data_IF_818219787599
#
_entry.id   IF_818219787599
#
_cell.length_a   1.000
_cell.length_b   1.000
_cell.length_c   1.000
_cell.angle_alpha   90.00
_cell.angle_beta   90.00
_cell.angle_gamma   90.00
#
_symmetry.space_group_name_H-M   'P 1'
#
loop_
_entity.id
_entity.type
_entity.pdbx_description
1 polymer ?
#
# COMPACT_ATOMS: atom_id res chain seq x y z
N UNK A 1 -3.68 -16.78 -19.90
CA UNK A 1 -2.24 -16.51 -19.37
C UNK A 1 -1.71 -14.75 -19.42
N UNK A 2 -2.57 -14.47 -18.30
CA UNK A 2 -1.99 -12.60 -18.62
C UNK A 2 -0.72 -12.84 -18.27
N UNK A 3 -0.14 -11.96 -19.33
CA UNK A 3 1.49 -11.74 -19.14
C UNK A 3 1.76 -10.54 -17.94
N UNK A 4 3.22 -10.83 -17.16
CA UNK A 4 2.99 -10.35 -16.08
C UNK A 4 3.14 -8.48 -16.96
N UNK A 5 2.72 -7.67 -16.44
CA UNK A 5 2.63 -6.10 -16.51
C UNK A 5 3.96 -6.18 -16.69
N UNK A 6 5.32 -5.54 -16.95
CA UNK A 6 6.06 -4.77 -16.86
C UNK A 6 6.01 -4.10 -15.45
N UNK A 7 6.85 -4.31 -14.16
CA UNK A 7 6.81 -3.28 -13.11
C UNK A 7 7.14 -2.07 -13.43
N UNK A 8 7.02 -0.79 -13.38
CA UNK A 8 7.30 0.21 -13.49
C UNK A 8 8.72 0.31 -12.72
N UNK A 9 9.71 0.70 -13.31
CA UNK A 9 11.07 1.23 -12.33
C UNK A 9 10.95 1.84 -11.55
N UNK A 10 10.91 0.95 -10.07
CA UNK A 10 10.94 1.78 -8.63
C UNK A 10 11.91 2.86 -8.61
N UNK A 11 11.61 3.83 -8.24
CA UNK A 11 12.03 5.51 -8.18
C UNK A 11 12.39 5.43 -6.81
N UNK A 12 13.70 6.23 -6.35
CA UNK A 12 14.21 6.21 -4.97
C UNK A 12 14.58 7.33 -5.15
N UNK A 13 14.34 8.27 -3.88
CA UNK A 13 14.67 9.90 -3.67
C UNK A 13 15.30 9.57 -2.45
N UNK A 14 16.46 10.54 -2.01
CA UNK A 14 17.41 10.72 -0.91
C UNK A 14 17.42 11.99 -0.29
N UNK A 15 16.28 11.39 0.81
CA UNK A 15 15.79 12.78 1.58
C UNK A 15 14.57 13.16 1.66
N UNK A 16 13.89 14.43 2.09
CA UNK A 16 12.37 14.89 1.77
C UNK A 16 12.42 16.29 2.33
N UNK A 17 11.25 17.21 1.62
CA UNK A 17 11.45 18.88 2.22
C UNK A 17 10.85 18.93 3.57
N UNK A 18 10.20 17.93 3.74
CA UNK A 18 9.23 18.25 5.51
C UNK A 18 8.59 17.11 5.86
N UNK A 19 8.60 17.06 6.98
CA UNK A 19 7.53 15.94 7.91
C UNK A 19 6.87 16.71 8.91
N UNK A 20 5.62 16.92 8.52
CA UNK A 20 4.33 17.74 9.34
C UNK A 20 3.33 16.58 9.92
N UNK A 21 3.29 16.39 11.16
CA UNK A 21 2.42 15.05 11.74
C UNK A 21 2.84 13.67 11.23
N UNK A 22 1.39 13.09 10.28
CA UNK A 22 1.95 12.30 9.41
C UNK A 22 2.09 12.21 8.05
N UNK A 23 2.31 13.71 7.66
CA UNK A 23 2.52 14.21 5.99
C UNK A 23 3.89 14.11 5.91
N UNK A 24 4.36 13.41 4.90
CA UNK A 24 5.83 13.47 4.47
C UNK A 24 5.91 14.29 3.33
N UNK A 25 6.32 14.94 2.71
CA UNK A 25 6.32 16.13 1.29
C UNK A 25 7.69 15.64 0.63
N UNK A 26 7.69 15.11 -0.45
CA UNK A 26 8.35 15.07 -1.11
C UNK A 26 9.05 15.85 -2.37
N UNK A 27 9.87 16.77 -3.07
CA UNK A 27 10.25 17.46 -3.80
C UNK A 27 11.19 16.60 -5.13
N UNK A 28 11.15 17.13 -6.33
CA UNK A 28 11.65 16.89 -7.52
C UNK A 28 10.78 15.34 -7.83
N UNK A 29 9.39 14.95 -7.26
CA UNK A 29 9.08 13.96 -7.65
C UNK A 29 8.29 14.12 -9.06
N UNK A 30 8.54 13.02 -10.28
CA UNK A 30 8.71 12.46 -10.85
C UNK A 30 7.77 11.11 -11.16
N UNK A 31 6.61 11.40 -12.08
CA UNK A 31 5.82 9.85 -12.16
C UNK A 31 5.32 8.94 -11.30
N UNK A 32 4.99 10.00 -9.93
CA UNK A 32 4.33 9.41 -8.98
C UNK A 32 2.73 9.45 -9.33
N UNK A 33 2.18 8.30 -8.70
CA UNK A 33 0.44 8.40 -9.08
C UNK A 33 -0.30 8.41 -7.63
N UNK A 34 -1.52 8.74 -7.97
CA UNK A 34 -2.51 9.32 -6.95
C UNK A 34 -2.72 7.75 -5.99
N UNK A 35 -2.53 7.63 -4.56
CA UNK A 35 -2.64 6.82 -4.26
C UNK A 35 -1.81 5.18 -4.52
N UNK A 36 -0.69 5.49 -4.60
CA UNK A 36 -0.07 4.59 -4.66
C UNK A 36 1.11 4.66 -3.47
N UNK A 37 1.64 3.30 -3.40
CA UNK A 37 2.40 3.25 -1.84
C UNK A 37 3.77 3.53 -2.30
N UNK A 38 3.49 4.08 -0.98
CA UNK A 38 5.22 4.68 -0.82
C UNK A 38 6.01 3.92 0.40
N UNK A 39 7.46 3.73 0.22
CA UNK A 39 7.94 3.29 0.95
C UNK A 39 8.94 4.27 1.69
N UNK A 40 9.56 4.84 2.89
CA UNK A 40 10.05 5.55 3.60
C UNK A 40 11.03 4.80 4.82
N UNK A 41 12.01 4.64 4.34
CA UNK A 41 13.11 4.41 5.00
C UNK A 41 14.19 4.66 5.94
N UNK A 42 14.02 4.50 7.05
CA UNK A 42 15.07 5.99 7.61
C UNK A 42 16.25 5.17 7.88
N UNK A 43 17.49 5.98 8.26
CA UNK A 43 18.89 5.48 8.37
C UNK A 43 18.92 4.30 9.26
N UNK A 44 18.53 4.44 10.00
CA UNK A 44 18.76 3.02 10.55
C UNK A 44 17.93 1.58 10.02
N UNK A 45 17.40 1.75 9.14
CA UNK A 45 16.64 0.78 7.90
C UNK A 45 15.41 0.30 8.63
N UNK A 46 15.10 0.97 9.35
CA UNK A 46 13.52 0.91 9.76
C UNK A 46 12.23 1.27 8.69
N UNK A 47 11.43 0.49 8.28
CA UNK A 47 10.87 1.21 7.02
C UNK A 47 9.46 1.63 7.48
N UNK A 48 8.93 2.02 7.03
CA UNK A 48 7.56 2.56 7.19
C UNK A 48 6.81 2.83 5.94
N UNK A 49 5.48 2.36 5.61
CA UNK A 49 4.88 2.95 4.46
C UNK A 49 3.66 3.31 4.60
N UNK A 50 3.61 4.10 3.15
CA UNK A 50 2.36 5.19 3.19
C UNK A 50 1.70 5.42 2.16
N UNK A 51 1.18 6.03 1.64
CA UNK A 51 -0.05 6.28 0.32
C UNK A 51 0.38 7.94 -0.24
N UNK A 52 0.46 8.04 -1.50
CA UNK A 52 0.30 9.46 -1.93
C UNK A 52 -1.28 9.99 -2.34
N UNK A 53 -1.38 10.81 -1.20
CA UNK A 53 -2.57 11.88 -1.31
C UNK A 53 -2.64 12.65 -2.21
N UNK A 54 -1.44 13.44 -2.62
CA UNK A 54 -1.58 14.77 -3.27
C UNK A 54 -0.57 14.27 -4.52
N UNK A 55 -0.42 15.05 -5.69
CA UNK A 55 0.65 15.06 -6.43
C UNK A 55 0.74 16.46 -6.75
N UNK A 56 1.39 17.19 -7.02
CA UNK A 56 1.54 18.54 -7.88
C UNK A 56 2.86 18.59 -8.65
N UNK A 57 3.31 20.10 -9.24
CA UNK A 57 4.91 19.64 -10.64
C UNK A 57 5.59 19.56 -9.74
N UNK A 58 6.44 18.82 -9.82
CA UNK A 58 7.43 18.41 -9.16
C UNK A 58 7.51 17.64 -7.25
N UNK A 59 5.96 17.53 -6.90
CA UNK A 59 5.76 17.11 -5.29
C UNK A 59 4.76 16.19 -5.50
N UNK A 60 5.20 15.37 -4.54
CA UNK A 60 3.69 14.29 -3.90
C UNK A 60 4.26 14.85 -2.18
N UNK A 61 2.70 14.52 -1.56
CA UNK A 61 2.53 14.58 0.04
C UNK A 61 2.13 12.91 -0.13
N UNK A 62 2.79 12.28 0.64
CA UNK A 62 2.66 10.96 1.41
C UNK A 62 1.98 11.58 2.84
N UNK A 63 0.93 10.64 3.23
CA UNK A 63 0.97 10.00 4.17
C UNK A 63 0.97 8.53 4.98
N UNK A 64 1.93 9.04 5.89
CA UNK A 64 2.18 7.76 6.63
C UNK A 64 1.63 6.74 7.27
N UNK A 65 1.94 5.41 7.27
CA UNK A 65 0.83 4.44 8.01
C UNK A 65 1.52 4.32 9.03
N UNK A 66 1.59 4.50 10.49
CA UNK A 66 2.22 4.69 11.75
C UNK A 66 2.93 6.04 12.49
N UNK A 67 3.82 6.15 13.04
CA UNK A 67 4.15 7.24 13.47
C UNK A 67 5.58 7.97 12.86
N UNK A 68 5.47 9.22 12.41
CA UNK A 68 6.87 9.60 12.14
C UNK A 68 8.51 9.99 12.67
N UNK A 69 7.96 9.30 14.07
CA UNK A 69 8.68 9.30 15.37
C UNK A 69 10.58 8.94 14.77
N UNK A 70 11.28 9.55 14.61
CA UNK A 70 13.01 8.92 14.45
C UNK A 70 12.96 9.19 12.71
N UNK A 71 11.73 9.53 11.64
CA UNK A 71 12.10 9.62 10.62
C UNK A 71 12.87 11.35 10.87
N UNK A 72 13.89 11.87 9.89
CA UNK A 72 14.51 12.61 10.04
C UNK A 72 14.43 13.42 8.05
N UNK A 73 14.65 14.52 7.85
CA UNK A 73 14.18 14.65 6.38
C UNK A 73 14.91 14.50 5.75
N UNK A 74 16.37 14.91 5.73
CA UNK A 74 17.38 14.88 5.09
C UNK A 74 18.25 13.11 5.50
N UNK A 75 17.28 12.34 5.68
CA UNK A 75 17.99 11.28 6.27
C UNK A 75 17.28 10.00 6.18
N UNK A 76 16.40 10.07 5.20
CA UNK A 76 15.64 8.92 4.52
C UNK A 76 15.72 8.23 3.27
N UNK A 77 15.04 7.31 2.99
CA UNK A 77 14.94 7.12 1.40
C UNK A 77 13.68 6.74 1.04
N UNK A 78 13.25 7.55 0.34
CA UNK A 78 11.89 7.15 -0.47
C UNK A 78 11.64 6.90 -1.38
N UNK A 79 10.58 5.35 -1.42
CA UNK A 79 10.34 4.87 -2.96
C UNK A 79 8.87 4.40 -2.86
N UNK A 80 9.17 4.90 -4.63
CA UNK A 80 7.80 4.82 -4.76
C UNK A 80 7.27 3.41 -5.36
N UNK A 81 6.36 2.82 -5.56
CA UNK A 81 6.08 1.26 -5.51
C UNK A 81 5.32 1.35 -6.99
N UNK A 82 4.71 2.64 -7.64
CA UNK A 82 4.21 2.78 -8.84
C UNK A 82 2.62 1.69 -9.22
N UNK A 83 2.30 1.37 -7.70
CA UNK A 83 1.01 0.74 -7.55
C UNK A 83 -0.15 1.04 -6.38
N UNK A 84 -0.91 1.22 -6.45
CA UNK A 84 -1.48 0.97 -5.10
C UNK A 84 -1.53 0.05 -4.22
N UNK A 85 -2.03 -0.21 -2.82
CA UNK A 85 -1.83 -1.33 -1.89
C UNK A 85 -2.88 -2.42 -2.50
N UNK A 86 -1.85 -3.48 -2.73
CA UNK A 86 -2.63 -4.82 -3.02
C UNK A 86 -1.79 -5.91 -1.89
N UNK A 87 -3.17 -6.45 -1.67
CA UNK A 87 -3.21 -7.59 -0.50
C UNK A 87 -3.07 -8.97 -1.02
N UNK A 88 -1.90 -9.79 -0.60
CA UNK A 88 -2.04 -11.44 -1.40
C UNK A 88 -3.07 -12.03 -0.58
N UNK A 89 -3.75 -12.69 -1.52
CA UNK A 89 -5.14 -13.28 -1.88
C UNK A 89 -4.78 -14.65 -1.39
N UNK A 90 -5.73 -15.87 -1.01
CA UNK A 90 -5.25 -17.42 -1.05
C UNK A 90 -6.15 -17.99 -0.57
N UNK A 91 -6.77 -18.90 -0.46
CA UNK A 91 -7.54 -19.79 0.10
C UNK A 91 -7.19 -20.43 1.41
N UNK A 92 -5.98 -20.66 1.70
CA UNK A 92 -5.41 -20.72 2.99
C UNK A 92 -4.75 -19.58 4.16
N UNK A 93 -6.01 -18.42 3.70
CA UNK A 93 -6.04 -17.55 4.35
C UNK A 93 -7.38 -17.88 5.71
N UNK A 94 -7.64 -18.80 5.26
CA UNK A 94 -9.38 -19.34 6.02
C UNK A 94 -8.50 -19.99 7.45
N UNK A 95 -8.87 -19.11 8.15
CA UNK A 95 -8.81 -19.77 9.74
C UNK A 95 -7.06 -18.66 10.43
N UNK A 96 -6.63 -17.89 9.65
CA UNK A 96 -5.55 -17.19 9.55
C UNK A 96 -5.69 -16.25 10.52
N UNK A 97 -5.05 -15.20 10.93
CA UNK A 97 -4.80 -13.78 11.65
C UNK A 97 -3.93 -13.51 10.84
N UNK A 98 -4.28 -12.17 10.83
CA UNK A 98 -3.56 -11.29 9.89
C UNK A 98 -3.86 -9.73 10.78
N UNK A 99 -2.79 -8.76 10.39
CA UNK A 99 -2.84 -7.51 10.83
C UNK A 99 -3.31 -6.41 9.55
N UNK A 100 -3.55 -5.12 9.56
CA UNK A 100 -4.68 -4.28 8.85
C UNK A 100 -3.56 -4.12 7.63
N UNK A 101 -2.56 -5.03 7.43
CA UNK A 101 -1.65 -4.64 5.63
C UNK A 101 -1.81 -6.05 5.75
N UNK A 102 -2.17 -6.95 6.02
CA UNK A 102 -2.26 -8.24 5.61
C UNK A 102 -1.20 -9.44 5.76
N UNK A 103 -0.59 -8.91 7.04
CA UNK A 103 0.79 -9.48 7.35
C UNK A 103 0.14 -10.41 8.42
N UNK A 104 1.04 -11.76 8.59
CA UNK A 104 0.46 -12.92 9.52
C UNK A 104 0.59 -12.09 10.81
N UNK A 105 -0.27 -12.46 11.51
CA UNK A 105 0.31 -12.11 13.31
C UNK A 105 -0.11 -13.34 13.97
N UNK A 106 -0.43 -14.78 13.52
CA UNK A 106 -0.69 -15.74 14.48
C UNK A 106 0.93 -16.80 14.20
N UNK A 107 1.83 -16.68 13.97
CA UNK A 107 3.40 -16.64 14.30
C UNK A 107 3.61 -17.39 12.82
N UNK A 108 2.36 -17.96 11.81
CA UNK A 108 3.12 -19.08 11.00
C UNK A 108 3.48 -18.01 9.44
N UNK A 109 4.04 -18.77 8.78
CA UNK A 109 4.66 -17.93 7.76
C UNK A 109 3.38 -17.53 6.69
N UNK A 110 3.65 -16.16 5.60
CA UNK A 110 2.55 -15.97 4.82
C UNK A 110 2.52 -17.19 3.57
N UNK A 111 0.89 -16.87 3.88
CA UNK A 111 0.20 -18.28 2.63
C UNK A 111 1.43 -18.21 1.27
N UNK A 112 1.19 -19.52 0.32
CA UNK A 112 1.52 -19.25 -0.65
C UNK A 112 -0.06 -18.42 -1.42
N UNK A 113 0.24 -16.98 -2.19
CA UNK A 113 -1.01 -16.24 -2.75
C UNK A 113 -1.09 -16.94 -3.92
N UNK A 114 -2.41 -17.14 -4.32
CA UNK A 114 -2.93 -17.33 -5.26
C UNK A 114 -2.92 -15.70 -6.50
N UNK A 115 -3.15 -15.01 -5.79
CA UNK A 115 -3.41 -13.91 -6.52
C UNK A 115 -3.00 -12.53 -5.58
N UNK A 116 -2.81 -11.10 -6.59
CA UNK A 116 -2.74 -9.85 -5.25
C UNK A 116 -3.57 -9.36 -5.99
N UNK A 117 -4.24 -8.89 -4.89
CA UNK A 117 -5.78 -8.06 -5.58
C UNK A 117 -5.55 -6.17 -4.58
N UNK A 118 -5.83 -5.09 -5.06
CA UNK A 118 -6.16 -3.83 -4.92
C UNK A 118 -7.34 -3.85 -3.71
N UNK A 119 -6.64 -3.22 -2.74
CA UNK A 119 -7.92 -2.94 -1.85
C UNK A 119 -8.77 -1.85 -1.85
N UNK A 120 -8.64 -1.50 -3.02
CA UNK A 120 -9.66 -0.41 -3.55
C UNK A 120 -10.73 -1.40 -4.39
N UNK A 121 -10.70 -2.46 -4.55
CA UNK A 121 -11.88 -3.27 -5.33
C UNK A 121 -12.14 -3.10 -6.54
N UNK A 122 -13.03 -3.31 -7.07
CA UNK A 122 -13.99 -2.96 -8.59
C UNK A 122 -15.58 -2.79 -8.39
N UNK A 123 -15.66 -1.72 -8.60
CA UNK A 123 -17.79 -1.73 -8.23
C UNK A 123 -17.93 -2.95 -9.09
N UNK A 124 -19.00 -3.52 -8.70
CA UNK A 124 -19.58 -4.73 -9.03
C UNK A 124 -21.04 -3.85 -10.26
N UNK A 125 -21.00 -4.38 -11.37
CA UNK A 125 -21.75 -3.73 -12.15
C UNK A 125 -22.86 -4.15 -11.44
N UNK A 126 -24.15 -2.64 -11.93
CA UNK A 126 -25.45 -2.94 -11.30
C UNK A 126 -26.35 -4.72 -12.17
N UNK A 127 -26.05 -4.57 -13.32
CA UNK A 127 -27.31 -5.84 -14.08
C UNK A 127 -26.38 -7.19 -13.60
N UNK A 128 -25.09 -7.14 -13.48
CA UNK A 128 -24.67 -8.49 -13.05
C UNK A 128 -25.17 -8.87 -11.77
N UNK A 129 -25.89 -8.26 -10.79
CA UNK A 129 -25.91 -8.31 -9.26
C UNK A 129 -27.02 -9.54 -9.44
N UNK A 130 -27.27 -10.65 -9.05
CA UNK A 130 -28.55 -11.40 -8.19
C UNK A 130 -29.26 -10.26 -7.18
N UNK A 131 -30.31 -10.68 -7.17
CA UNK A 131 -31.49 -10.24 -5.93
C UNK A 131 -31.19 -11.67 -4.35
N UNK A 132 -30.57 -10.67 -3.16
CA UNK A 132 -30.55 -11.71 -2.07
C UNK A 132 -31.95 -12.44 -1.84
N UNK A 133 -31.98 -13.83 -2.13
CA UNK A 133 -33.17 -14.63 -1.57
C UNK A 133 -33.07 -15.34 -0.71
N UNK A 134 -31.52 -15.96 0.08
CA UNK A 134 -31.44 -16.74 1.12
C UNK A 134 -31.43 -16.66 2.37
N UNK A 135 -31.85 -17.05 2.97
CA UNK A 135 -31.77 -16.62 4.61
C UNK A 135 -30.85 -17.17 5.46
N UNK A 136 -30.34 -16.74 6.44
CA UNK A 136 -29.38 -17.14 7.10
C UNK A 136 -29.66 -16.65 8.26
N UNK A 137 -29.53 -18.40 9.20
CA UNK A 137 -29.88 -18.08 10.61
C UNK A 137 -28.87 -18.00 11.55
N UNK A 138 -29.37 -17.12 12.14
CA UNK A 138 -27.52 -16.31 13.33
C UNK A 138 -28.08 -16.83 14.35
N UNK A 139 -28.38 -17.89 14.87
CA UNK A 139 -28.27 -19.19 16.14
C UNK A 139 -29.67 -17.85 16.69
#
# INVERSE_FOLDING_TARGET
>A
MRQPTPSPAIREYLGVDRIEGPLVIVEQVSDAAYSEVVEIIALDGSLRLGQVLEISEGRAVVELWGESSGLRPGSVRVRFRGRPLEVPVAREMLGRTFDGLGRPRDGLPNPVWEDRVSVHGAPLNPAARAYPQDFIQTG
#
